data_IF_132826615465
#
_entry.id   IF_132826615465
#
_cell.length_a   1.000
_cell.length_b   1.000
_cell.length_c   1.000
_cell.angle_alpha   90.00
_cell.angle_beta   90.00
_cell.angle_gamma   90.00
#
_symmetry.space_group_name_H-M   'P 1'
#
loop_
_entity.id
_entity.type
_entity.pdbx_description
1 polymer ?
#
# COMPACT_ATOMS: atom_id res chain seq x y z
N UNK A 1 16.10 2.57 -24.94
CA UNK A 1 16.00 0.95 -25.04
C UNK A 1 15.14 1.32 -23.67
N UNK A 2 13.40 1.14 -23.76
CA UNK A 2 13.13 1.85 -22.76
C UNK A 2 12.73 1.09 -21.16
N UNK A 3 12.37 2.00 -20.16
CA UNK A 3 11.73 0.62 -19.10
C UNK A 3 10.97 -0.45 -19.20
N UNK A 4 9.94 -0.25 -20.22
CA UNK A 4 9.18 -1.05 -20.30
C UNK A 4 9.62 -2.43 -20.37
N UNK A 5 11.27 -3.01 -21.24
CA UNK A 5 11.58 -4.20 -21.49
C UNK A 5 12.95 -4.99 -20.82
N UNK A 6 12.93 -4.21 -19.22
CA UNK A 6 13.39 -4.83 -18.64
C UNK A 6 12.75 -5.47 -17.34
N UNK A 7 11.45 -5.27 -17.17
CA UNK A 7 10.95 -6.11 -16.02
C UNK A 7 9.94 -7.01 -16.83
N UNK A 8 10.33 -7.98 -16.51
CA UNK A 8 9.47 -9.38 -16.80
C UNK A 8 8.28 -9.55 -16.31
N UNK A 9 7.17 -9.71 -17.17
CA UNK A 9 6.00 -9.79 -16.52
C UNK A 9 6.25 -11.15 -15.77
N UNK A 10 6.24 -11.17 -14.43
CA UNK A 10 6.07 -12.45 -13.59
C UNK A 10 4.84 -11.64 -12.42
N UNK A 11 4.22 -12.55 -12.05
CA UNK A 11 3.28 -12.92 -10.84
C UNK A 11 4.05 -12.14 -9.80
N UNK A 12 5.05 -13.33 -9.25
CA UNK A 12 5.90 -12.87 -8.07
C UNK A 12 6.43 -11.85 -8.12
N UNK A 13 6.96 -11.15 -9.27
CA UNK A 13 7.48 -9.83 -9.10
C UNK A 13 6.43 -9.22 -8.71
N UNK A 14 5.30 -8.86 -8.96
CA UNK A 14 4.18 -8.42 -8.09
C UNK A 14 3.71 -8.73 -6.93
N UNK A 15 3.96 -9.62 -6.64
CA UNK A 15 3.82 -9.90 -5.23
C UNK A 15 5.12 -9.22 -4.31
N UNK A 16 6.68 -9.73 -4.32
CA UNK A 16 7.36 -9.03 -3.96
C UNK A 16 7.29 -7.56 -4.15
N UNK A 17 6.92 -6.67 -5.46
CA UNK A 17 6.45 -5.25 -5.12
C UNK A 17 5.62 -4.98 -3.93
N UNK A 18 4.59 -5.39 -4.16
CA UNK A 18 3.42 -5.10 -2.90
C UNK A 18 4.28 -5.45 -1.72
N UNK A 19 4.87 -6.39 -1.29
CA UNK A 19 5.32 -6.77 0.19
C UNK A 19 5.98 -5.27 0.36
N UNK A 20 7.20 -4.83 -0.56
CA UNK A 20 7.96 -3.77 -0.33
C UNK A 20 7.03 -2.60 0.02
N UNK A 21 6.28 -2.03 -0.93
CA UNK A 21 5.26 -1.03 -1.28
C UNK A 21 4.43 -0.38 -0.25
N UNK A 22 3.57 -1.47 0.24
CA UNK A 22 2.85 -1.04 1.08
C UNK A 22 3.41 -0.93 2.69
N UNK A 23 4.50 -1.95 3.11
CA UNK A 23 4.97 -1.29 4.62
C UNK A 23 6.19 0.17 4.03
N UNK A 24 6.93 0.24 3.36
CA UNK A 24 7.32 1.54 2.62
C UNK A 24 6.35 2.99 3.05
N UNK A 25 5.15 2.44 2.60
CA UNK A 25 3.97 3.79 2.07
C UNK A 25 3.25 3.58 3.41
N UNK A 26 3.00 3.11 4.36
CA UNK A 26 2.57 2.89 5.81
C UNK A 26 3.35 3.31 6.92
N UNK A 27 4.69 3.18 6.70
CA UNK A 27 5.83 4.08 7.91
C UNK A 27 6.02 5.04 7.01
N UNK A 28 5.88 5.29 5.85
CA UNK A 28 6.12 6.87 5.32
C UNK A 28 5.28 7.68 6.10
N UNK A 29 3.90 7.11 5.78
CA UNK A 29 2.49 7.82 6.10
C UNK A 29 2.17 8.38 7.81
N UNK A 30 2.60 7.14 8.10
CA UNK A 30 2.76 7.30 10.03
C UNK A 30 4.01 8.20 10.26
N UNK A 31 5.10 8.33 9.57
CA UNK A 31 6.30 9.47 9.75
C UNK A 31 5.46 10.95 9.43
N UNK A 32 4.54 11.19 8.27
CA UNK A 32 4.36 12.44 8.33
C UNK A 32 2.89 12.65 9.27
N UNK A 33 2.43 11.71 9.81
CA UNK A 33 1.15 11.59 10.74
C UNK A 33 1.87 12.17 12.09
N UNK A 34 3.26 11.48 12.70
CA UNK A 34 3.79 11.74 13.48
C UNK A 34 4.23 13.25 13.96
N UNK A 35 4.71 13.65 12.77
CA UNK A 35 5.39 14.88 12.74
C UNK A 35 4.39 15.86 12.62
N UNK A 36 3.14 15.72 11.54
CA UNK A 36 2.04 16.93 11.95
C UNK A 36 1.24 16.83 12.93
N UNK A 37 1.26 15.89 13.95
CA UNK A 37 0.46 15.58 15.41
C UNK A 37 1.22 16.40 15.92
N UNK A 38 2.81 16.54 16.11
CA UNK A 38 3.41 17.24 16.83
C UNK A 38 3.94 18.26 16.74
N UNK A 39 3.61 18.98 15.71
CA UNK A 39 3.48 20.53 15.06
C UNK A 39 2.12 21.15 15.21
N UNK A 40 0.92 20.67 15.03
CA UNK A 40 -0.35 20.84 15.09
C UNK A 40 -0.95 20.54 16.67
N UNK A 41 -0.17 19.79 17.67
CA UNK A 41 -0.62 19.29 19.16
C UNK A 41 -1.72 18.49 18.97
N UNK A 42 -2.62 18.70 17.64
CA UNK A 42 -4.40 17.78 17.64
C UNK A 42 -4.26 16.57 17.26
N UNK A 43 -4.32 15.46 18.33
CA UNK A 43 -4.36 14.06 17.82
C UNK A 43 -5.87 13.50 16.59
N UNK A 44 -6.43 14.55 16.59
CA UNK A 44 -7.58 14.09 15.86
C UNK A 44 -7.48 14.38 14.44
N UNK A 45 -6.77 15.25 13.96
CA UNK A 45 -6.19 15.90 12.59
C UNK A 45 -5.91 14.79 11.85
N UNK A 46 -4.89 13.42 12.33
CA UNK A 46 -4.85 12.51 11.95
C UNK A 46 -5.41 11.26 12.64
N UNK A 47 -6.71 10.59 12.17
CA UNK A 47 -6.74 9.63 13.41
C UNK A 47 -6.20 8.07 12.44
N UNK A 48 -6.18 6.89 13.41
CA UNK A 48 -5.63 6.03 13.48
C UNK A 48 -5.54 5.34 11.98
N UNK A 49 -6.79 5.10 11.48
CA UNK A 49 -7.32 4.44 10.41
C UNK A 49 -6.76 5.34 9.31
N UNK A 50 -6.18 6.47 9.29
CA UNK A 50 -5.88 7.64 8.24
C UNK A 50 -4.42 7.30 7.46
N UNK A 51 -3.43 6.74 7.85
CA UNK A 51 -2.33 6.15 7.70
C UNK A 51 -2.42 5.17 6.39
N UNK A 52 -3.38 4.01 6.97
CA UNK A 52 -3.69 3.05 6.17
C UNK A 52 -4.40 3.02 4.41
N UNK A 53 -5.37 4.10 5.25
CA UNK A 53 -6.04 4.69 3.70
C UNK A 53 -4.98 5.50 3.15
N UNK A 54 -4.18 6.17 3.10
CA UNK A 54 -3.24 7.11 2.51
C UNK A 54 -2.15 5.70 1.78
N UNK A 55 -1.74 4.93 2.78
CA UNK A 55 -0.97 3.89 2.26
C UNK A 55 -1.74 3.02 0.95
N UNK A 56 -3.17 2.49 1.25
CA UNK A 56 -3.67 2.12 -0.28
C UNK A 56 -4.03 3.33 -0.94
N UNK A 57 -4.57 4.13 -0.76
CA UNK A 57 -4.28 4.91 -1.99
C UNK A 57 -3.37 5.25 -3.23
N UNK A 58 -2.18 5.08 -2.25
CA UNK A 58 -0.70 5.01 -3.10
C UNK A 58 -0.52 3.57 -3.36
N UNK A 59 -0.98 2.70 -2.81
CA UNK A 59 -0.89 1.53 -3.73
C UNK A 59 -1.70 1.45 -4.69
N UNK A 60 -3.30 2.00 -4.98
CA UNK A 60 -3.88 1.98 -5.79
C UNK A 60 -2.94 2.91 -6.98
N UNK A 61 -2.25 3.84 -6.74
CA UNK A 61 -1.91 4.69 -7.81
C UNK A 61 -0.68 3.59 -8.82
N UNK A 62 -0.01 2.91 -7.80
CA UNK A 62 1.45 2.10 -7.97
C UNK A 62 0.72 0.71 -8.81
N UNK A 63 -0.46 0.49 -8.86
CA UNK A 63 -1.11 -0.63 -9.58
C UNK A 63 -1.32 -0.48 -11.02
N UNK A 64 -2.46 1.07 -10.43
CA UNK A 64 -2.16 1.75 -12.12
C UNK A 64 -1.26 1.82 -13.34
N UNK A 65 -0.23 2.48 -12.79
CA UNK A 65 0.91 2.62 -13.24
C UNK A 65 0.90 1.01 -13.88
N UNK A 66 1.21 0.20 -13.23
CA UNK A 66 1.92 -1.13 -13.36
C UNK A 66 0.65 -1.97 -14.50
N UNK A 67 -0.28 -1.43 -14.57
CA UNK A 67 -1.73 -2.18 -15.28
C UNK A 67 -1.65 -1.51 -16.87
N UNK A 68 -1.66 -0.25 -16.26
CA UNK A 68 -2.29 0.62 -17.65
C UNK A 68 -0.86 1.31 -18.48
N UNK A 69 0.20 1.90 -17.61
CA UNK A 69 1.34 2.56 -18.30
C UNK A 69 1.89 1.14 -18.79
N UNK A 70 2.65 0.11 -18.18
CA UNK A 70 3.46 -0.73 -18.42
C UNK A 70 2.92 -1.67 -18.66
N UNK A 71 1.50 -2.80 -18.92
CA UNK A 71 1.06 -3.12 -19.46
C UNK A 71 1.44 -4.30 -18.79
N UNK A 72 1.39 -4.54 -17.80
CA UNK A 72 1.91 -5.62 -17.29
C UNK A 72 1.12 -6.37 -16.40
N UNK A 73 0.23 -6.88 -16.46
CA UNK A 73 -0.95 -7.38 -16.32
C UNK A 73 -0.79 -8.84 -14.99
N UNK A 74 0.01 -9.96 -15.17
CA UNK A 74 0.70 -10.61 -14.06
C UNK A 74 1.10 -9.85 -13.09
N UNK A 75 2.37 -8.70 -12.96
CA UNK A 75 2.33 -8.29 -12.22
C UNK A 75 1.20 -7.36 -11.58
N UNK A 76 0.69 -6.88 -12.12
CA UNK A 76 -0.49 -6.19 -11.33
C UNK A 76 -1.41 -7.08 -10.72
N UNK A 77 -1.75 -8.27 -11.05
CA UNK A 77 -2.42 -8.91 -10.23
C UNK A 77 -1.81 -10.26 -9.09
N UNK A 78 -0.46 -10.19 -9.59
CA UNK A 78 0.05 -10.28 -8.23
C UNK A 78 0.12 -9.04 -7.13
N UNK A 79 0.24 -8.16 -7.19
CA UNK A 79 0.48 -6.86 -6.35
C UNK A 79 -1.17 -6.49 -5.69
N UNK A 80 -1.94 -6.65 -6.56
CA UNK A 80 -3.53 -6.08 -6.27
C UNK A 80 -4.03 -7.46 -5.18
N UNK A 81 -3.54 -8.97 -5.05
CA UNK A 81 -3.67 -9.58 -4.17
C UNK A 81 -3.07 -9.53 -2.88
N UNK A 82 -1.96 -9.27 -3.09
CA UNK A 82 -1.00 -9.05 -1.55
C UNK A 82 -1.68 -7.79 -1.22
N UNK A 83 -1.87 -6.70 -1.98
CA UNK A 83 -2.81 -5.51 -1.21
C UNK A 83 -3.97 -6.09 -0.72
N UNK A 84 -4.77 -7.01 -1.18
CA UNK A 84 -6.09 -7.28 -0.96
C UNK A 84 -5.73 -8.42 0.76
N UNK A 85 -4.79 -9.03 0.42
CA UNK A 85 -4.54 -10.03 1.48
C UNK A 85 -4.31 -8.92 3.10
N UNK A 86 -3.46 -7.71 2.48
CA UNK A 86 -3.10 -7.05 3.66
C UNK A 86 -4.48 -6.25 3.90
N UNK A 87 -5.42 -6.35 3.49
CA UNK A 87 -7.20 -5.41 3.68
C UNK A 87 -7.47 -6.72 4.53
N UNK A 88 -7.49 -7.80 3.82
CA UNK A 88 -8.46 -8.19 4.82
C UNK A 88 -7.69 -8.91 6.21
N UNK A 89 -6.29 -8.69 5.89
CA UNK A 89 -5.76 -8.99 7.52
C UNK A 89 -5.68 -8.52 8.11
N UNK A 90 -6.00 -7.07 8.29
CA UNK A 90 -5.69 -5.87 8.90
C UNK A 90 -7.24 -5.92 9.63
N UNK A 91 -8.47 -5.91 8.72
CA UNK A 91 -9.70 -6.23 9.06
C UNK A 91 -9.75 -7.04 10.46
N UNK A 92 -9.37 -8.21 9.91
CA UNK A 92 -9.47 -9.40 10.75
C UNK A 92 -9.06 -9.45 12.07
N UNK A 93 -7.91 -8.66 12.06
CA UNK A 93 -6.95 -8.20 13.52
C UNK A 93 -7.70 -7.49 14.19
N UNK A 94 -8.26 -5.90 13.10
CA UNK A 94 -8.82 -5.15 13.82
C UNK A 94 -10.10 -5.53 14.60
N UNK A 95 -11.26 -6.49 13.80
CA UNK A 95 -12.31 -6.81 14.70
C UNK A 95 -12.15 -8.01 15.77
N UNK A 96 -11.14 -8.61 15.48
CA UNK A 96 -10.55 -9.38 16.53
C UNK A 96 -10.08 -8.52 18.22
N UNK A 97 -9.25 -7.49 17.82
CA UNK A 97 -8.88 -6.67 18.97
C UNK A 97 -10.03 -6.20 19.14
N UNK A 98 -11.23 -5.48 18.66
CA UNK A 98 -12.16 -4.83 18.87
C UNK A 98 -13.54 -5.29 19.71
N UNK A 99 -13.43 -6.98 19.43
CA UNK A 99 -14.75 -7.68 20.16
C UNK A 99 -13.81 -8.94 21.52
N UNK A 100 -12.55 -7.79 21.88
CA UNK A 100 -12.23 -8.89 22.99
C UNK A 100 -11.93 -7.24 23.85
#
# INVERSE_FOLDING_TARGET
>A
MGFKDKLKDNYITGVILAFVILPITYFGAEGIRSVVVKYKADPYLYPPPAAQLISLLFSIIVFRILMINLQKEKIGKGYLFIVALAVFGYFFIFNKLRNN
#
